data_IF_593333741287
#
_entry.id   IF_593333741287
#
_cell.length_a   1.000
_cell.length_b   1.000
_cell.length_c   1.000
_cell.angle_alpha   90.00
_cell.angle_beta   90.00
_cell.angle_gamma   90.00
#
_symmetry.space_group_name_H-M   'P 1'
#
loop_
_entity.id
_entity.type
_entity.pdbx_description
1 polymer ?
#
# COMPACT_ATOMS: atom_id res chain seq x y z
N UNK A 1 -58.68 46.49 15.58
CA UNK A 1 -58.68 45.89 13.99
C UNK A 1 -57.83 45.46 13.36
N UNK A 2 -57.77 44.34 12.67
CA UNK A 2 -57.14 44.13 11.47
C UNK A 2 -56.99 44.65 10.23
N UNK A 3 -56.33 44.86 9.57
CA UNK A 3 -54.80 43.99 8.79
C UNK A 3 -53.88 44.68 8.27
N UNK A 4 -52.58 44.29 8.11
CA UNK A 4 -51.63 44.47 7.51
C UNK A 4 -51.15 44.18 5.96
N UNK A 5 -50.71 45.20 5.16
CA UNK A 5 -50.58 44.95 3.93
C UNK A 5 -49.12 44.73 3.61
N UNK A 6 -48.23 43.62 3.64
CA UNK A 6 -46.80 43.72 3.20
C UNK A 6 -46.32 44.05 1.23
N UNK A 7 -45.57 45.45 1.56
CA UNK A 7 -44.72 44.73 0.17
C UNK A 7 -42.99 44.99 0.22
N UNK A 8 -43.34 43.22 -0.13
CA UNK A 8 -41.63 42.90 -0.53
C UNK A 8 -40.18 44.11 -0.77
N UNK A 9 -39.31 43.19 0.61
CA UNK A 9 -37.79 43.62 -0.26
C UNK A 9 -37.71 43.07 -1.73
N UNK A 10 -36.33 44.12 -2.19
CA UNK A 10 -35.17 43.44 -2.11
C UNK A 10 -33.88 44.17 -2.22
N UNK A 11 -32.82 43.22 -0.89
CA UNK A 11 -31.54 43.48 -1.01
C UNK A 11 -31.12 45.04 -1.62
N UNK A 12 -30.18 45.72 -1.37
CA UNK A 12 -28.80 45.76 -1.74
C UNK A 12 -27.72 46.57 -0.61
N UNK A 13 -26.64 46.22 -0.15
CA UNK A 13 -25.84 46.60 1.28
C UNK A 13 -25.09 48.28 0.04
N UNK A 14 -24.55 49.01 0.41
CA UNK A 14 -23.85 49.94 -0.01
C UNK A 14 -23.15 50.58 1.27
N UNK A 15 -21.85 50.21 1.70
CA UNK A 15 -21.02 50.85 1.34
C UNK A 15 -20.83 51.77 3.10
N UNK A 16 -20.55 51.21 3.95
CA UNK A 16 -20.03 52.40 4.56
C UNK A 16 -18.39 52.90 4.87
N UNK A 17 -18.21 53.87 4.29
CA UNK A 17 -16.91 54.56 4.21
C UNK A 17 -16.53 54.72 5.82
N UNK A 18 -15.54 53.94 6.04
CA UNK A 18 -14.90 54.55 7.56
C UNK A 18 -13.82 55.74 7.41
N UNK A 19 -13.67 56.95 8.32
CA UNK A 19 -12.95 58.08 8.21
C UNK A 19 -11.49 57.48 8.90
N UNK A 20 -10.42 57.57 8.50
CA UNK A 20 -9.27 57.44 8.86
C UNK A 20 -8.33 58.42 9.60
N UNK A 21 -8.07 59.23 10.27
CA UNK A 21 -7.65 60.30 10.74
C UNK A 21 -5.90 60.18 10.21
N UNK A 22 -5.11 60.84 9.82
CA UNK A 22 -4.17 60.57 9.10
C UNK A 22 -2.93 61.55 10.64
N UNK A 23 -2.41 61.25 11.37
CA UNK A 23 -1.63 62.02 12.28
C UNK A 23 -0.06 62.06 11.03
N UNK A 24 0.12 63.25 10.36
CA UNK A 24 1.44 63.82 9.92
C UNK A 24 1.94 64.44 10.74
N UNK A 25 2.91 63.90 11.16
CA UNK A 25 4.59 64.95 12.12
C UNK A 25 5.16 66.22 11.09
N UNK A 26 5.29 66.81 11.55
CA UNK A 26 5.50 68.13 10.63
C UNK A 26 7.33 67.70 10.32
N UNK A 27 7.56 66.72 10.26
CA UNK A 27 9.20 66.39 10.00
C UNK A 27 9.43 65.83 8.68
N UNK A 28 8.15 65.73 7.86
CA UNK A 28 8.30 65.04 6.50
C UNK A 28 7.90 65.56 5.58
N UNK A 29 7.99 67.52 5.30
CA UNK A 29 7.83 68.33 4.58
C UNK A 29 8.93 68.40 3.56
N UNK A 30 9.93 67.86 3.53
CA UNK A 30 10.57 67.96 2.73
C UNK A 30 11.46 67.11 1.70
N UNK A 31 11.02 66.00 1.67
CA UNK A 31 11.13 64.66 0.67
C UNK A 31 9.94 64.23 0.31
N UNK A 32 9.43 64.55 -1.40
CA UNK A 32 9.01 63.56 -2.26
C UNK A 32 9.16 62.59 -1.94
N UNK A 33 8.76 61.41 -0.60
CA UNK A 33 9.09 59.95 -0.36
C UNK A 33 7.30 59.82 -0.92
N UNK A 34 6.94 58.91 -2.08
CA UNK A 34 5.68 58.54 -2.04
C UNK A 34 5.29 57.44 -0.83
N UNK A 35 4.17 57.86 -0.07
CA UNK A 35 4.26 56.87 1.62
C UNK A 35 3.64 55.75 0.49
N UNK A 36 3.82 54.90 0.43
CA UNK A 36 3.04 54.17 -0.48
C UNK A 36 2.07 53.43 0.65
N UNK A 37 0.91 53.52 0.89
CA UNK A 37 -0.05 52.67 2.09
C UNK A 37 -0.31 51.15 2.01
N UNK A 38 0.46 50.65 2.44
CA UNK A 38 0.34 49.15 2.38
C UNK A 38 -0.77 48.91 3.48
N UNK A 39 -2.34 48.51 3.02
CA UNK A 39 -3.22 48.12 3.59
C UNK A 39 -2.53 46.63 4.35
N UNK A 40 -2.74 46.59 5.70
CA UNK A 40 -1.95 45.52 6.23
C UNK A 40 -3.62 44.81 6.30
N UNK A 41 -3.43 43.99 5.93
CA UNK A 41 -4.82 42.69 5.76
C UNK A 41 -4.97 42.06 7.01
N UNK A 42 -6.01 42.46 7.41
CA UNK A 42 -6.58 42.31 8.69
C UNK A 42 -5.93 40.84 9.60
N UNK A 43 -5.92 40.53 10.14
CA UNK A 43 -5.55 39.45 11.32
C UNK A 43 -6.13 38.79 11.55
N UNK A 44 -7.49 39.27 11.11
CA UNK A 44 -8.71 37.75 11.09
C UNK A 44 -8.47 36.92 10.07
N UNK A 45 -8.82 37.79 9.00
CA UNK A 45 -8.74 37.55 7.12
C UNK A 45 -7.40 36.45 7.77
N UNK A 46 -6.48 36.83 7.84
CA UNK A 46 -4.97 35.52 8.44
C UNK A 46 -5.54 34.47 8.75
N UNK A 47 -5.98 34.72 10.09
CA UNK A 47 -6.56 33.47 10.93
C UNK A 47 -7.46 32.59 10.29
N UNK A 48 -8.28 33.55 9.39
CA UNK A 48 -9.49 32.82 8.52
C UNK A 48 -8.73 31.76 7.39
N UNK A 49 -8.31 32.48 6.62
CA UNK A 49 -7.48 31.23 6.01
C UNK A 49 -6.46 30.42 6.10
N UNK A 50 -5.63 30.63 7.55
CA UNK A 50 -4.99 29.47 8.16
C UNK A 50 -6.03 28.49 8.85
N UNK A 51 -6.83 28.83 9.44
CA UNK A 51 -8.11 27.53 9.72
C UNK A 51 -8.33 26.81 8.73
N UNK A 52 -8.84 27.38 7.62
CA UNK A 52 -9.54 27.00 6.25
C UNK A 52 -9.05 26.07 5.93
N UNK A 53 -7.35 26.37 5.70
CA UNK A 53 -5.99 25.37 5.36
C UNK A 53 -5.85 24.44 5.76
N UNK A 54 -5.94 24.42 7.73
CA UNK A 54 -5.68 23.29 8.51
C UNK A 54 -6.66 22.33 8.37
N UNK A 55 -8.02 22.98 8.07
CA UNK A 55 -9.50 22.31 8.08
C UNK A 55 -9.44 21.31 6.63
N UNK A 56 -9.04 21.89 5.69
CA UNK A 56 -8.72 21.27 4.33
C UNK A 56 -7.86 20.12 3.73
N UNK A 57 -6.78 20.51 4.66
CA UNK A 57 -5.72 18.97 5.01
C UNK A 57 -5.88 18.46 5.82
N UNK A 58 -6.33 18.37 6.94
CA UNK A 58 -6.78 17.23 8.00
C UNK A 58 -8.45 16.45 7.30
N UNK A 59 -9.43 17.20 6.41
CA UNK A 59 -9.98 17.13 5.72
C UNK A 59 -9.75 15.94 4.41
N UNK A 60 -8.49 16.26 3.11
CA UNK A 60 -7.86 15.89 2.74
C UNK A 60 -7.54 14.24 3.50
N UNK A 61 -6.72 14.48 4.48
CA UNK A 61 -5.99 13.13 5.02
C UNK A 61 -7.41 12.59 5.02
N UNK A 62 -8.29 12.76 5.76
CA UNK A 62 -9.49 11.88 6.42
C UNK A 62 -10.29 11.31 4.73
N UNK A 63 -10.12 12.10 3.74
CA UNK A 63 -10.81 11.07 2.56
C UNK A 63 -9.85 9.98 1.93
N UNK A 64 -8.37 10.45 2.09
CA UNK A 64 -7.03 9.85 1.57
C UNK A 64 -7.17 8.15 2.53
N UNK A 65 -7.53 8.56 4.11
CA UNK A 65 -7.43 7.48 4.85
C UNK A 65 -8.92 6.65 4.73
N UNK A 66 -10.00 7.34 4.31
CA UNK A 66 -11.33 6.57 4.19
C UNK A 66 -11.22 5.97 2.96
N UNK A 67 -10.37 6.39 1.75
CA UNK A 67 -10.37 5.85 0.69
C UNK A 67 -9.31 4.76 -0.02
N UNK A 68 -8.48 4.64 1.06
CA UNK A 68 -7.77 3.42 1.77
C UNK A 68 -8.11 2.51 2.16
N UNK A 69 -8.76 2.55 3.58
CA UNK A 69 -9.55 1.51 4.32
C UNK A 69 -10.86 0.96 3.22
N UNK A 70 -11.97 2.08 2.54
CA UNK A 70 -12.35 1.41 1.41
C UNK A 70 -11.63 0.63 0.32
N UNK A 71 -10.48 0.85 -0.20
CA UNK A 71 -9.90 -0.07 -0.82
C UNK A 71 -9.79 -1.24 -0.56
N UNK A 72 -8.80 -1.19 1.04
CA UNK A 72 -8.49 -2.35 1.91
C UNK A 72 -9.55 -2.89 2.00
N UNK A 73 -11.09 -2.77 2.48
CA UNK A 73 -11.92 -3.32 2.78
C UNK A 73 -12.85 -4.06 1.59
N UNK A 74 -12.44 -3.32 0.24
CA UNK A 74 -13.17 -4.01 -0.83
C UNK A 74 -11.95 -5.30 -1.37
N UNK A 75 -10.67 -5.13 -1.15
CA UNK A 75 -9.65 -5.70 -1.51
C UNK A 75 -9.67 -6.93 -0.10
N UNK A 76 -9.80 -6.73 0.81
CA UNK A 76 -10.58 -8.31 1.75
C UNK A 76 -11.51 -8.74 1.17
N UNK A 77 -12.73 -8.36 0.91
CA UNK A 77 -13.69 -9.05 0.50
C UNK A 77 -13.43 -10.14 -0.60
N UNK A 78 -12.50 -9.61 -1.77
CA UNK A 78 -11.89 -10.82 -2.44
C UNK A 78 -10.89 -11.63 -2.55
N UNK A 79 -10.28 -11.12 -0.68
CA UNK A 79 -9.78 -12.29 -0.41
C UNK A 79 -10.36 -13.69 -0.20
N UNK A 80 -9.70 -14.79 -0.97
CA UNK A 80 -9.77 -16.37 -0.46
C UNK A 80 -9.92 -15.84 0.95
N UNK A 81 -10.36 -17.14 1.77
CA UNK A 81 -10.24 -16.94 2.95
C UNK A 81 -8.24 -17.94 3.10
N UNK A 82 -8.35 -17.83 3.78
CA UNK A 82 -6.41 -18.27 4.13
C UNK A 82 -6.45 -19.38 4.61
N UNK A 83 -5.71 -20.28 3.86
CA UNK A 83 -5.79 -21.92 3.15
C UNK A 83 -5.53 -22.24 4.95
N UNK A 84 -5.69 -23.36 5.27
CA UNK A 84 -6.17 -23.97 6.76
C UNK A 84 -4.83 -24.31 7.41
N UNK A 85 -3.91 -24.51 8.25
CA UNK A 85 -2.84 -24.59 8.58
C UNK A 85 -2.26 -26.24 7.94
N UNK A 86 -1.49 -26.30 7.20
CA UNK A 86 -1.29 -28.36 6.89
C UNK A 86 -1.49 -29.11 7.35
N UNK A 87 -1.42 -30.06 7.46
CA UNK A 87 -1.62 -31.27 8.30
C UNK A 87 -0.50 -31.49 9.08
N UNK A 88 0.94 -31.60 8.44
CA UNK A 88 2.29 -31.70 8.22
C UNK A 88 2.98 -31.23 6.88
N UNK A 89 4.28 -31.08 7.36
CA UNK A 89 5.32 -30.13 6.83
C UNK A 89 5.02 -31.46 5.27
N UNK A 90 5.26 -32.28 5.39
CA UNK A 90 5.19 -33.30 4.19
C UNK A 90 4.30 -33.19 2.95
N UNK A 91 2.56 -32.98 3.64
CA UNK A 91 1.61 -32.14 2.86
C UNK A 91 1.77 -31.46 2.42
N UNK A 92 2.40 -29.88 3.38
CA UNK A 92 2.66 -28.79 2.36
C UNK A 92 3.71 -29.13 1.36
N UNK A 93 5.04 -29.89 1.48
CA UNK A 93 5.89 -30.04 0.79
C UNK A 93 5.47 -30.63 -0.90
N UNK A 94 4.27 -31.57 -0.95
CA UNK A 94 3.73 -32.03 -2.00
C UNK A 94 3.23 -30.83 -2.44
N UNK A 95 1.78 -30.16 -1.46
CA UNK A 95 0.91 -29.14 -1.92
C UNK A 95 1.78 -28.08 -2.63
N UNK A 96 3.02 -27.98 -2.32
CA UNK A 96 4.04 -26.72 -3.08
C UNK A 96 4.71 -27.50 -4.13
N UNK A 97 5.02 -28.58 -4.27
CA UNK A 97 5.61 -28.92 -5.71
C UNK A 97 4.65 -29.26 -6.58
N UNK A 98 2.89 -29.66 -6.24
CA UNK A 98 2.35 -29.64 -7.18
C UNK A 98 2.14 -28.38 -7.86
N UNK A 99 1.84 -27.18 -6.74
CA UNK A 99 1.73 -25.57 -7.35
C UNK A 99 2.89 -25.24 -8.30
N UNK A 100 3.72 -25.74 -7.72
CA UNK A 100 5.14 -25.21 -8.69
C UNK A 100 4.89 -25.89 -10.23
N UNK A 101 4.64 -27.12 -10.41
CA UNK A 101 4.57 -27.58 -11.34
C UNK A 101 3.02 -26.57 -12.20
N UNK A 102 2.14 -26.78 -11.71
CA UNK A 102 0.92 -25.83 -12.00
C UNK A 102 1.71 -24.37 -12.51
N UNK A 103 2.68 -23.53 -12.12
CA UNK A 103 2.73 -22.56 -12.57
C UNK A 103 4.18 -22.39 -13.60
N UNK A 104 4.66 -23.17 -13.71
CA UNK A 104 5.62 -24.13 -14.70
C UNK A 104 5.05 -24.23 -16.11
N UNK A 105 3.56 -24.72 -16.21
CA UNK A 105 2.67 -25.45 -17.22
C UNK A 105 2.05 -23.83 -17.70
N UNK A 106 1.73 -23.38 -16.62
CA UNK A 106 0.72 -21.74 -16.73
C UNK A 106 1.79 -20.89 -17.26
N UNK A 107 3.22 -20.88 -17.21
CA UNK A 107 4.52 -20.15 -17.89
C UNK A 107 4.67 -21.27 -19.36
N UNK A 108 4.02 -21.94 -19.88
CA UNK A 108 4.11 -22.38 -21.11
C UNK A 108 3.01 -21.60 -21.48
N UNK A 109 1.86 -22.26 -21.31
CA UNK A 109 0.75 -21.97 -21.98
C UNK A 109 0.87 -20.01 -21.72
N UNK A 110 1.51 -19.10 -20.98
CA UNK A 110 1.20 -17.69 -21.62
C UNK A 110 2.40 -16.96 -22.36
N UNK A 111 3.34 -18.44 -22.67
CA UNK A 111 4.39 -18.14 -23.54
C UNK A 111 3.64 -18.66 -25.08
N UNK A 112 2.72 -19.76 -25.24
CA UNK A 112 2.35 -19.91 -26.01
C UNK A 112 1.41 -19.10 -27.17
N UNK A 113 0.28 -18.39 -25.85
CA UNK A 113 -0.51 -17.18 -26.31
C UNK A 113 0.04 -16.10 -26.71
N UNK A 114 1.30 -16.42 -26.00
CA UNK A 114 1.86 -14.58 -26.42
C UNK A 114 2.48 -14.99 -27.39
N UNK A 115 3.18 -16.22 -28.25
CA UNK A 115 3.50 -16.14 -29.18
C UNK A 115 2.37 -15.94 -30.72
N UNK A 116 1.32 -17.01 -30.35
CA UNK A 116 0.27 -16.46 -31.61
C UNK A 116 -0.37 -15.17 -31.45
N UNK A 117 -0.66 -14.29 -30.42
CA UNK A 117 0.04 -12.82 -30.52
C UNK A 117 0.71 -12.34 -31.11
N UNK A 118 1.83 -12.69 -31.53
CA UNK A 118 2.98 -12.25 -32.00
C UNK A 118 2.67 -12.40 -33.57
N UNK A 119 2.14 -13.45 -34.09
CA UNK A 119 1.68 -14.18 -35.11
C UNK A 119 0.73 -13.14 -36.02
N UNK A 120 -0.20 -12.52 -35.22
CA UNK A 120 -1.23 -11.81 -35.91
C UNK A 120 -1.40 -10.69 -36.34
N UNK A 121 -1.57 -9.85 -37.38
CA UNK A 121 -1.51 -8.71 -37.90
C UNK A 121 -1.26 -7.31 -37.24
N UNK A 122 -2.18 -8.03 -36.14
CA UNK A 122 -2.89 -6.93 -34.91
C UNK A 122 -1.73 -5.94 -33.85
N UNK A 123 -0.64 -7.15 -34.00
CA UNK A 123 0.38 -6.80 -32.98
C UNK A 123 1.04 -5.57 -32.59
N UNK A 124 0.84 -4.72 -32.42
CA UNK A 124 1.57 -3.39 -32.34
C UNK A 124 2.69 -3.13 -31.10
N UNK A 125 3.13 -4.81 -30.67
CA UNK A 125 4.01 -4.63 -29.98
C UNK A 125 3.82 -4.43 -28.18
N UNK A 126 2.37 -4.47 -27.96
CA UNK A 126 1.86 -4.90 -26.90
C UNK A 126 1.03 -5.69 -26.89
N UNK A 127 0.82 -6.19 -25.44
CA UNK A 127 -0.11 -7.25 -25.45
C UNK A 127 -1.14 -6.47 -24.62
N UNK A 128 -1.67 -5.63 -24.53
CA UNK A 128 -2.50 -4.92 -24.06
C UNK A 128 -4.13 -5.20 -24.54
N UNK A 129 -4.07 -4.93 -26.23
CA UNK A 129 -5.06 -5.56 -26.93
C UNK A 129 -5.49 -6.96 -27.06
N UNK A 130 -4.66 -7.73 -26.49
CA UNK A 130 -5.33 -9.33 -27.03
C UNK A 130 -6.18 -9.86 -25.16
N UNK A 131 -7.37 -9.36 -25.05
CA UNK A 131 -7.87 -10.48 -23.45
C UNK A 131 -7.59 -11.68 -23.05
N UNK A 132 -7.12 -12.60 -24.19
CA UNK A 132 -6.69 -13.90 -23.54
C UNK A 132 -5.03 -14.01 -22.99
N UNK A 133 -4.28 -13.09 -23.56
CA UNK A 133 -2.94 -12.97 -22.99
C UNK A 133 -2.86 -12.38 -21.67
N UNK A 134 -4.13 -11.06 -21.69
CA UNK A 134 -4.12 -10.54 -20.07
C UNK A 134 -4.86 -11.99 -19.06
N UNK A 135 -5.81 -12.44 -19.75
CA UNK A 135 -6.13 -13.83 -18.62
C UNK A 135 -5.22 -14.32 -17.97
N UNK A 136 -4.75 -15.08 -18.94
CA UNK A 136 -3.48 -16.22 -18.78
C UNK A 136 -2.13 -15.56 -17.96
N UNK A 137 -2.00 -14.10 -18.14
CA UNK A 137 -1.29 -13.40 -17.09
C UNK A 137 -1.68 -13.06 -16.10
N UNK A 138 -3.33 -13.00 -16.11
CA UNK A 138 -3.97 -12.92 -14.45
C UNK A 138 -3.72 -14.13 -13.77
N UNK A 139 -4.06 -15.37 -14.27
CA UNK A 139 -3.88 -16.94 -13.78
C UNK A 139 -2.80 -17.32 -13.55
N UNK A 140 -1.46 -16.82 -14.38
CA UNK A 140 -0.18 -16.82 -13.68
C UNK A 140 0.05 -16.08 -12.50
N UNK A 141 -0.28 -14.81 -12.24
CA UNK A 141 0.14 -14.12 -11.30
C UNK A 141 -0.75 -14.58 -9.92
N UNK A 142 -2.05 -15.33 -9.70
CA UNK A 142 -2.64 -15.52 -9.01
C UNK A 142 -1.69 -17.38 -8.23
N UNK A 143 -1.77 -18.09 -9.66
CA UNK A 143 -0.46 -19.42 -9.49
C UNK A 143 0.64 -18.71 -8.44
N UNK A 144 1.18 -18.01 -9.38
CA UNK A 144 2.01 -17.76 -8.32
C UNK A 144 2.53 -16.99 -6.73
N UNK A 145 1.32 -16.20 -6.24
CA UNK A 145 0.65 -15.97 -5.33
C UNK A 145 0.34 -16.93 -4.49
N UNK A 146 -0.10 -18.28 -5.38
CA UNK A 146 -0.87 -19.31 -4.64
C UNK A 146 0.82 -20.04 -4.26
N UNK A 147 1.25 -20.35 -5.09
CA UNK A 147 2.53 -20.93 -4.84
C UNK A 147 3.99 -20.49 -3.69
N UNK A 148 3.54 -18.87 -3.56
CA UNK A 148 4.52 -18.48 -2.44
C UNK A 148 4.08 -18.76 -1.36
N UNK A 149 2.44 -18.76 -1.16
CA UNK A 149 1.94 -19.32 0.16
C UNK A 149 2.33 -20.33 0.87
N UNK A 150 1.75 -21.23 -0.49
CA UNK A 150 2.44 -23.00 -0.49
C UNK A 150 3.89 -23.00 0.47
N UNK A 151 4.71 -22.41 -0.24
CA UNK A 151 6.30 -22.62 -0.18
C UNK A 151 6.40 -21.97 1.77
N UNK A 152 5.86 -21.03 1.99
CA UNK A 152 5.67 -20.60 3.11
C UNK A 152 4.63 -21.16 4.28
N UNK A 153 4.15 -21.80 3.78
CA UNK A 153 3.45 -22.95 4.47
C UNK A 153 3.89 -24.04 4.90
N UNK A 154 4.95 -24.58 4.24
CA UNK A 154 6.43 -25.42 4.36
C UNK A 154 6.62 -25.01 5.67
N UNK A 155 7.31 -23.61 5.07
CA UNK A 155 8.34 -22.91 6.18
C UNK A 155 7.91 -23.20 7.70
N UNK A 156 6.64 -22.51 7.60
CA UNK A 156 5.41 -22.12 9.06
C UNK A 156 5.02 -23.93 9.00
N UNK A 157 5.13 -25.15 8.73
CA UNK A 157 4.82 -26.38 9.08
C UNK A 157 6.16 -26.54 9.98
N UNK A 158 7.21 -26.49 9.29
CA UNK A 158 8.16 -27.42 9.38
C UNK A 158 8.96 -26.40 11.14
N UNK A 159 8.70 -25.48 11.25
CA UNK A 159 9.06 -24.75 12.02
C UNK A 159 8.08 -25.06 13.40
N UNK A 160 6.74 -25.58 13.01
CA UNK A 160 5.99 -25.73 14.00
C UNK A 160 6.25 -26.92 14.45
N UNK A 161 6.35 -27.95 13.67
CA UNK A 161 6.75 -29.52 14.20
C UNK A 161 7.76 -29.17 14.95
N UNK A 162 8.84 -28.62 14.61
CA UNK A 162 9.79 -28.39 15.86
C UNK A 162 9.96 -28.21 16.82
N UNK A 163 8.71 -27.09 16.92
CA UNK A 163 8.47 -26.62 18.44
C UNK A 163 8.30 -27.30 19.63
N UNK A 164 8.42 -27.28 20.57
CA UNK A 164 8.55 -28.29 21.95
C UNK A 164 6.73 -28.68 22.09
N UNK A 165 5.75 -27.97 20.78
CA UNK A 165 4.45 -28.90 21.14
C UNK A 165 4.28 -29.81 19.74
N UNK A 166 4.99 -29.91 19.25
CA UNK A 166 5.04 -30.56 17.78
C UNK A 166 3.93 -30.29 16.95
N UNK A 167 3.03 -28.81 17.21
CA UNK A 167 2.35 -29.01 16.10
C UNK A 167 2.66 -27.84 15.06
N UNK A 168 2.11 -28.49 13.79
CA UNK A 168 2.02 -27.48 12.73
C UNK A 168 1.50 -25.71 12.82
N UNK A 169 2.43 -25.28 12.48
CA UNK A 169 1.67 -23.01 12.02
C UNK A 169 1.59 -23.12 10.87
N UNK A 170 0.20 -22.01 11.00
CA UNK A 170 0.11 -21.93 9.99
C UNK A 170 -0.03 -20.30 9.82
N UNK A 171 0.44 -19.61 8.17
CA UNK A 171 0.25 -18.64 8.21
C UNK A 171 -0.29 -17.15 9.20
N UNK A 172 -1.43 -17.17 9.35
CA UNK A 172 -2.19 -16.91 9.76
C UNK A 172 -1.69 -16.43 11.39
N UNK A 173 -0.67 -17.16 11.91
CA UNK A 173 -0.23 -16.69 13.09
C UNK A 173 0.80 -15.64 12.97
N UNK A 174 1.25 -15.63 12.08
CA UNK A 174 2.48 -14.74 11.75
C UNK A 174 1.60 -13.30 10.77
N UNK A 175 0.81 -12.99 11.02
CA UNK A 175 -0.22 -11.79 10.46
C UNK A 175 -0.20 -11.90 8.78
N UNK A 176 0.21 -13.14 8.22
CA UNK A 176 0.48 -13.13 6.62
C UNK A 176 -1.36 -13.13 6.32
N UNK A 177 -1.35 -11.73 4.94
CA UNK A 177 -2.87 -11.73 4.66
C UNK A 177 -2.47 -12.79 3.40
N UNK A 178 -3.46 -13.74 3.13
CA UNK A 178 -3.37 -14.21 2.07
C UNK A 178 -4.06 -13.54 0.65
N UNK A 179 -3.36 -13.52 -0.78
CA UNK A 179 -3.40 -12.92 -1.65
C UNK A 179 -3.17 -11.11 -1.64
N UNK A 180 -2.77 -10.42 -0.66
CA UNK A 180 -2.38 -9.16 -0.59
C UNK A 180 -0.54 -8.99 -1.43
N UNK A 181 -0.09 -10.25 -1.44
CA UNK A 181 1.78 -10.23 -1.87
C UNK A 181 2.63 -10.40 -0.88
N UNK A 182 3.57 -10.55 -1.69
CA UNK A 182 5.00 -10.42 -0.89
C UNK A 182 5.30 -9.01 0.24
N UNK A 183 5.31 -8.39 -1.20
CA UNK A 183 5.44 -6.86 -0.44
C UNK A 183 4.56 -6.18 0.46
N UNK A 184 3.09 -6.49 0.64
CA UNK A 184 2.20 -6.11 1.62
C UNK A 184 2.42 -6.67 3.18
N UNK A 185 2.95 -8.06 2.76
CA UNK A 185 3.03 -9.06 4.04
C UNK A 185 4.82 -8.98 4.06
N UNK A 186 5.82 -7.80 4.03
CA UNK A 186 7.35 -8.03 4.02
C UNK A 186 7.49 -8.41 5.95
N UNK A 187 6.68 -7.39 6.25
CA UNK A 187 6.86 -7.49 7.98
C UNK A 187 6.85 -9.25 8.42
N UNK A 188 5.38 -10.03 7.86
CA UNK A 188 5.25 -11.54 8.36
C UNK A 188 6.66 -12.31 7.98
N UNK A 189 6.94 -12.10 6.67
CA UNK A 189 8.36 -12.79 6.07
C UNK A 189 9.71 -12.45 6.58
N UNK A 190 9.65 -11.28 7.95
CA UNK A 190 10.59 -10.73 8.49
C UNK A 190 10.60 -11.39 10.01
N UNK A 191 9.42 -11.82 10.14
CA UNK A 191 9.29 -12.17 11.13
C UNK A 191 9.29 -14.25 11.27
N UNK A 192 8.72 -14.37 10.62
CA UNK A 192 8.81 -15.93 10.24
C UNK A 192 10.26 -16.17 9.91
N UNK A 193 11.19 -15.36 9.23
CA UNK A 193 12.97 -15.81 9.05
C UNK A 193 13.45 -15.61 10.51
N UNK A 194 12.94 -14.53 11.89
CA UNK A 194 13.93 -14.46 12.84
C UNK A 194 13.23 -16.05 13.78
N UNK A 195 12.07 -16.01 13.57
CA UNK A 195 11.43 -17.52 14.04
C UNK A 195 12.62 -18.15 13.68
N UNK A 196 12.51 -18.69 12.49
CA UNK A 196 13.49 -19.78 11.49
C UNK A 196 15.12 -19.60 12.12
N UNK A 197 15.48 -18.50 12.48
CA UNK A 197 16.83 -18.39 12.80
C UNK A 197 17.37 -18.88 14.13
N UNK A 198 16.22 -18.59 14.94
CA UNK A 198 16.10 -18.47 16.34
C UNK A 198 15.90 -20.48 16.51
N UNK A 199 15.37 -21.41 16.03
CA UNK A 199 15.26 -22.53 15.88
C UNK A 199 16.39 -23.39 15.24
N UNK A 200 16.95 -22.37 14.37
CA UNK A 200 18.41 -22.66 13.74
C UNK A 200 18.10 -23.31 12.49
N UNK A 201 17.35 -23.14 12.05
CA UNK A 201 15.91 -23.92 10.27
C UNK A 201 16.70 -22.68 9.37
N UNK A 202 18.10 -22.80 9.11
CA UNK A 202 18.57 -21.74 8.17
C UNK A 202 18.62 -22.43 6.61
N UNK A 203 18.56 -23.64 5.96
CA UNK A 203 18.58 -24.05 4.90
C UNK A 203 17.01 -24.01 4.86
N UNK A 204 15.87 -24.88 5.50
CA UNK A 204 14.64 -25.26 5.41
C UNK A 204 13.44 -24.12 5.50
N UNK A 205 13.96 -23.32 5.88
CA UNK A 205 13.07 -21.38 6.31
C UNK A 205 13.73 -20.23 6.04
N UNK A 206 15.01 -20.14 6.42
CA UNK A 206 15.40 -18.64 6.24
C UNK A 206 15.87 -18.43 4.13
N UNK A 207 16.32 -19.63 3.71
CA UNK A 207 16.59 -19.47 2.29
C UNK A 207 15.75 -19.76 1.68
N UNK A 208 14.61 -20.32 1.82
CA UNK A 208 13.20 -20.50 1.16
C UNK A 208 12.31 -18.87 1.04
N UNK A 209 12.70 -18.32 2.24
CA UNK A 209 12.20 -16.99 2.02
C UNK A 209 12.71 -15.93 1.54
N UNK A 210 14.09 -16.02 1.30
CA UNK A 210 15.08 -15.46 0.97
C UNK A 210 14.69 -15.22 -0.40
N UNK A 211 14.96 -16.56 -0.98
CA UNK A 211 14.28 -16.96 -2.49
C UNK A 211 13.00 -16.33 -3.30
N UNK A 212 12.12 -16.45 -2.05
CA UNK A 212 10.99 -15.83 -2.61
C UNK A 212 10.88 -14.23 -2.83
N UNK A 213 11.51 -13.45 -1.43
CA UNK A 213 11.80 -12.19 -1.86
C UNK A 213 12.17 -11.51 -2.98
N UNK A 214 14.01 -12.77 -3.37
CA UNK A 214 14.50 -12.54 -4.37
C UNK A 214 13.27 -12.51 -5.92
N UNK A 215 12.86 -13.82 -5.86
CA UNK A 215 11.90 -13.98 -6.98
C UNK A 215 10.75 -12.60 -7.42
N UNK A 216 10.07 -12.30 -6.33
CA UNK A 216 9.24 -11.26 -6.09
C UNK A 216 9.95 -9.85 -6.42
N UNK A 217 11.31 -9.61 -6.54
CA UNK A 217 12.32 -8.46 -6.62
C UNK A 217 12.08 -7.52 -5.94
N UNK A 218 11.90 -8.09 -4.31
CA UNK A 218 12.16 -7.34 -3.15
C UNK A 218 13.53 -6.99 -2.76
N UNK A 219 13.95 -6.33 -2.82
CA UNK A 219 15.56 -5.90 -2.35
C UNK A 219 15.87 -5.83 -0.65
N UNK A 220 16.42 -6.80 -0.35
CA UNK A 220 17.14 -7.57 1.03
C UNK A 220 17.43 -6.34 1.56
N UNK A 221 17.96 -5.12 1.31
CA UNK A 221 17.91 -4.28 2.07
C UNK A 221 16.49 -3.48 2.53
N UNK A 222 15.71 -3.68 1.94
CA UNK A 222 14.26 -3.29 2.47
C UNK A 222 14.11 -3.82 3.98
N UNK A 223 14.64 -5.01 4.47
CA UNK A 223 14.44 -5.15 5.27
C UNK A 223 14.73 -4.87 6.42
N UNK A 224 14.34 -4.89 8.08
CA UNK A 224 14.57 -4.60 9.26
C UNK A 224 16.35 -4.69 9.15
N UNK A 225 17.12 -3.71 9.42
CA UNK A 225 18.59 -3.99 9.81
C UNK A 225 19.19 -4.84 10.58
N UNK A 226 17.82 -5.22 12.14
CA UNK A 226 17.98 -6.25 12.55
C UNK A 226 17.93 -7.75 12.01
N UNK A 227 17.17 -7.96 10.82
CA UNK A 227 17.02 -8.83 10.06
C UNK A 227 17.61 -9.56 9.68
N UNK A 228 18.82 -8.29 8.67
CA UNK A 228 19.92 -8.61 8.31
C UNK A 228 21.38 -8.87 9.02
N UNK A 229 21.17 -8.17 9.74
CA UNK A 229 22.14 -8.48 11.03
C UNK A 229 22.34 -10.21 11.95
N UNK A 230 20.82 -10.36 11.91
CA UNK A 230 20.80 -11.83 12.41
C UNK A 230 21.36 -12.41 11.00
N UNK A 231 21.02 -12.51 9.87
CA UNK A 231 20.71 -13.32 8.55
C UNK A 231 22.31 -13.36 8.53
N UNK A 232 23.27 -12.43 8.54
CA UNK A 232 24.88 -12.23 8.57
C UNK A 232 25.51 -13.34 9.45
N UNK A 233 24.51 -13.22 10.39
CA UNK A 233 25.50 -14.14 11.65
C UNK A 233 25.32 -15.27 11.64
N UNK A 234 24.23 -15.77 10.71
CA UNK A 234 23.72 -17.21 10.42
C UNK A 234 24.69 -17.37 8.91
N UNK A 235 25.59 -16.77 8.62
CA UNK A 235 26.37 -16.97 7.11
C UNK A 235 25.50 -16.98 6.36
N UNK A 236 24.65 -16.08 6.68
CA UNK A 236 23.35 -16.07 5.21
C UNK A 236 23.98 -14.62 3.95
N UNK A 237 24.33 -14.98 2.97
CA UNK A 237 24.63 -13.71 2.25
C UNK A 237 23.22 -12.65 1.78
N UNK A 238 23.47 -11.68 2.10
CA UNK A 238 22.31 -10.66 1.78
C UNK A 238 22.69 -9.45 1.45
#
# INVERSE_FOLDING_TARGET
MFRPIALKRPLLAQNRVRHFAVFVSDAQRKTKTRVEIVAKRSVQDKRRRRNERRNDVKEAFRTSAQAEEERQARERARRLSPPPPPKSSEVAKQSSLQLQAQVAAQVKAVRAIKESARQTSDFTGSYKEFPEVQDELIKLRQLQASATEAALAVVTATLGEQSAKGVPRGLHEFRWESGAGTKANLASCEFIMLACLKARLVQEGVLQIVEILRRDRIDIVSLDPKVIKALQQAGVDV
#
